data_IF_187799738099
#
_entry.id   IF_187799738099
#
_cell.length_a   1.000
_cell.length_b   1.000
_cell.length_c   1.000
_cell.angle_alpha   90.00
_cell.angle_beta   90.00
_cell.angle_gamma   90.00
#
_symmetry.space_group_name_H-M   'P 1'
#
loop_
_entity.id
_entity.type
_entity.pdbx_description
1 polymer ?
#
# COMPACT_ATOMS: atom_id res chain seq x y z
N UNK A 1 55.76 -0.56 22.90
CA UNK A 1 54.48 -0.95 22.64
C UNK A 1 53.73 -0.02 22.73
N UNK A 2 52.57 0.80 21.94
CA UNK A 2 51.78 1.90 22.20
C UNK A 2 50.82 1.26 21.08
N UNK A 3 49.75 0.87 22.29
CA UNK A 3 48.10 0.45 21.65
C UNK A 3 46.98 1.80 22.07
N UNK A 4 46.47 2.19 21.24
CA UNK A 4 45.63 3.49 21.62
C UNK A 4 44.44 2.82 21.88
N UNK A 5 43.62 3.34 22.50
CA UNK A 5 41.91 3.07 22.75
C UNK A 5 41.26 3.71 22.45
N UNK A 6 40.59 3.16 21.36
CA UNK A 6 39.10 3.90 20.63
C UNK A 6 37.51 3.27 21.10
N UNK A 7 36.72 4.84 21.97
CA UNK A 7 35.75 4.35 22.63
C UNK A 7 34.83 4.83 21.32
N UNK A 8 33.90 3.42 20.89
CA UNK A 8 33.44 4.20 19.95
C UNK A 8 31.64 4.36 20.28
N UNK A 9 31.22 5.53 20.09
CA UNK A 9 29.73 6.02 20.33
C UNK A 9 28.65 5.39 19.45
N UNK A 10 27.63 4.93 20.22
CA UNK A 10 26.38 3.95 19.80
C UNK A 10 25.13 4.99 19.04
N UNK A 11 25.40 5.75 17.78
CA UNK A 11 24.23 5.75 17.87
C UNK A 11 23.08 5.55 17.46
N UNK A 12 21.91 5.67 18.68
CA UNK A 12 20.35 5.39 18.37
C UNK A 12 19.89 6.00 17.41
N UNK A 13 19.21 5.16 15.77
CA UNK A 13 18.72 5.97 14.96
C UNK A 13 17.24 5.62 15.50
N UNK A 14 16.20 6.19 16.22
CA UNK A 14 15.37 6.43 16.31
C UNK A 14 14.47 6.22 15.02
N UNK A 15 13.95 4.64 14.57
CA UNK A 15 13.21 4.87 13.83
C UNK A 15 11.67 5.02 13.98
N UNK A 16 10.84 5.98 13.52
CA UNK A 16 9.66 6.54 13.59
C UNK A 16 9.12 5.86 12.97
N UNK A 17 8.76 4.56 13.58
CA UNK A 17 7.13 3.42 13.23
C UNK A 17 6.11 3.97 13.00
N UNK A 18 6.27 5.06 12.10
CA UNK A 18 4.63 5.29 12.06
C UNK A 18 4.01 3.81 11.36
N UNK A 19 2.69 3.58 11.82
CA UNK A 19 2.47 1.96 12.23
C UNK A 19 1.44 2.47 10.51
N UNK A 20 1.47 2.32 9.79
CA UNK A 20 0.72 3.03 8.47
C UNK A 20 0.72 0.84 8.44
N UNK A 21 -0.92 0.08 9.20
CA UNK A 21 -1.28 -0.82 8.58
C UNK A 21 -1.04 -1.33 6.85
N UNK A 22 -0.34 -1.13 5.77
CA UNK A 22 -0.64 -1.35 4.47
C UNK A 22 -1.17 -2.47 4.90
N UNK A 23 -2.13 -2.67 4.43
CA UNK A 23 -2.95 -3.98 3.71
C UNK A 23 -2.49 -4.58 2.37
N UNK A 24 -1.21 -5.03 2.05
CA UNK A 24 -0.31 -5.97 1.15
C UNK A 24 -1.26 -7.17 1.13
N UNK A 25 -1.83 -7.17 0.15
CA UNK A 25 -1.84 -8.81 -1.07
C UNK A 25 -0.85 -9.60 -1.30
N UNK A 26 0.08 -8.39 -1.15
CA UNK A 26 1.45 -9.37 -0.91
C UNK A 26 2.04 -9.86 0.41
N UNK A 27 1.61 -11.08 0.72
CA UNK A 27 2.03 -12.02 1.75
C UNK A 27 3.16 -13.15 0.88
N UNK A 28 4.23 -12.94 1.50
CA UNK A 28 5.67 -13.99 1.21
C UNK A 28 5.05 -15.24 1.73
N UNK A 29 4.85 -15.91 0.08
CA UNK A 29 4.02 -17.22 0.40
C UNK A 29 2.79 -17.36 -0.10
N UNK A 30 2.17 -16.70 -0.56
CA UNK A 30 0.79 -16.29 -1.64
C UNK A 30 1.45 -17.34 -2.56
N UNK A 31 -0.36 -17.97 -3.37
CA UNK A 31 -0.47 -18.59 -4.80
C UNK A 31 -0.19 -17.38 -6.21
N UNK A 32 0.39 -17.27 -7.04
CA UNK A 32 0.58 -16.47 -8.01
C UNK A 32 -0.43 -16.08 -8.66
N UNK A 33 -0.88 -14.48 -8.23
CA UNK A 33 -2.78 -14.28 -8.65
C UNK A 33 -2.64 -12.86 -9.65
N UNK A 34 -3.34 -12.92 -10.30
CA UNK A 34 -3.44 -11.59 -11.52
C UNK A 34 -5.36 -11.21 -12.03
N UNK A 35 -5.40 -10.51 -13.13
CA UNK A 35 -6.81 -10.75 -13.45
C UNK A 35 -6.60 -11.35 -14.62
N UNK A 36 -5.89 -12.01 -15.22
CA UNK A 36 -5.87 -12.59 -16.49
C UNK A 36 -6.36 -14.01 -16.29
N UNK A 37 -7.73 -14.06 -16.57
CA UNK A 37 -8.71 -15.06 -16.50
C UNK A 37 -8.13 -16.45 -17.51
N UNK A 38 -7.28 -16.17 -18.58
CA UNK A 38 -6.95 -17.42 -19.16
C UNK A 38 -5.59 -18.15 -19.26
N UNK A 39 -4.98 -17.77 -17.80
CA UNK A 39 -3.79 -18.00 -17.17
C UNK A 39 -4.16 -19.37 -16.21
N UNK A 40 -3.75 -19.95 -16.30
CA UNK A 40 -4.29 -21.19 -15.44
C UNK A 40 -3.41 -21.47 -14.69
N UNK A 41 -1.97 -20.55 -14.55
CA UNK A 41 -1.00 -20.48 -13.48
C UNK A 41 -1.08 -19.37 -12.24
N UNK A 42 -2.25 -18.60 -12.48
CA UNK A 42 -2.54 -17.44 -11.71
C UNK A 42 -4.36 -17.33 -11.23
N UNK A 43 -4.06 -17.47 -9.95
CA UNK A 43 -5.22 -17.09 -9.15
C UNK A 43 -6.13 -16.37 -9.76
N UNK A 44 -7.30 -16.42 -10.41
CA UNK A 44 -8.31 -15.38 -10.49
C UNK A 44 -9.03 -14.68 -9.55
N UNK A 45 -9.86 -13.81 -9.52
CA UNK A 45 -9.99 -12.78 -8.67
C UNK A 45 -11.60 -13.62 -8.18
N UNK A 46 -12.03 -14.77 -8.76
CA UNK A 46 -12.94 -15.65 -8.21
C UNK A 46 -12.16 -16.83 -7.52
N UNK A 47 -10.83 -16.94 -7.42
CA UNK A 47 -10.42 -18.04 -6.65
C UNK A 47 -8.97 -17.52 -5.67
N UNK A 48 -9.11 -15.79 -5.54
CA UNK A 48 -8.06 -15.08 -4.53
C UNK A 48 -8.90 -15.47 -3.01
N UNK A 49 -10.01 -16.11 -3.14
CA UNK A 49 -10.76 -16.21 -1.67
C UNK A 49 -10.26 -17.60 -1.49
N UNK A 50 -9.47 -18.77 -2.26
CA UNK A 50 -8.90 -19.41 -1.94
C UNK A 50 -7.71 -19.93 -0.99
N UNK A 51 -7.00 -18.60 -1.51
CA UNK A 51 -5.27 -18.69 -1.12
C UNK A 51 -5.33 -17.21 0.06
N UNK A 52 -6.08 -16.54 -0.21
CA UNK A 52 -5.86 -15.30 0.33
C UNK A 52 -7.54 -15.16 1.45
N UNK A 53 -7.65 -15.89 2.38
CA UNK A 53 -9.02 -15.65 3.53
C UNK A 53 -9.28 -13.91 3.22
N UNK A 54 -8.50 -13.19 3.70
CA UNK A 54 -8.83 -11.87 3.53
C UNK A 54 -9.93 -10.96 2.37
N UNK A 55 -9.69 -11.69 1.35
CA UNK A 55 -10.74 -11.48 0.20
C UNK A 55 -11.85 -12.21 0.18
N UNK A 56 -12.28 -13.19 1.02
CA UNK A 56 -13.68 -13.46 1.81
C UNK A 56 -14.42 -12.75 2.35
N UNK A 57 -13.97 -11.63 2.82
CA UNK A 57 -14.56 -11.16 3.92
C UNK A 57 -15.21 -10.68 3.73
N UNK A 58 -16.53 -9.48 4.53
CA UNK A 58 -17.78 -8.95 4.23
C UNK A 58 -17.35 -7.37 3.82
N UNK A 59 -16.24 -7.00 3.76
CA UNK A 59 -16.21 -5.58 3.54
C UNK A 59 -14.86 -5.33 2.62
N UNK A 60 -15.52 -5.91 1.78
CA UNK A 60 -14.43 -5.93 -0.03
C UNK A 60 -14.54 -4.40 -0.80
N UNK A 61 -13.51 -3.98 -1.85
CA UNK A 61 -13.83 -3.31 -2.46
C UNK A 61 -13.22 -3.90 -3.70
N UNK A 62 -13.63 -3.78 -4.87
CA UNK A 62 -14.70 -2.48 -5.06
C UNK A 62 -16.41 -2.64 -4.74
N UNK A 63 -16.84 -1.40 -5.00
CA UNK A 63 -18.40 -1.70 -4.24
C UNK A 63 -18.80 -0.54 -5.96
N UNK A 64 -20.56 -1.49 -6.23
CA UNK A 64 -21.18 -0.18 -6.61
C UNK A 64 -21.46 0.73 -5.66
N UNK A 65 -21.18 2.18 -6.04
CA UNK A 65 -21.66 3.23 -5.51
C UNK A 65 -23.41 3.66 -5.97
N UNK A 66 -24.18 3.49 -5.30
CA UNK A 66 -25.47 4.10 -5.40
C UNK A 66 -25.84 5.74 -4.87
N UNK A 67 -25.87 6.51 -6.02
CA UNK A 67 -26.06 7.96 -5.32
C UNK A 67 -27.37 8.42 -4.60
N UNK A 68 -27.59 8.30 -3.51
CA UNK A 68 -28.71 9.02 -2.98
C UNK A 68 -29.11 10.15 -2.79
N UNK A 69 -30.18 11.00 -3.48
CA UNK A 69 -30.34 12.54 -2.71
C UNK A 69 -31.17 12.55 -0.99
N UNK A 70 -30.43 12.58 -0.45
CA UNK A 70 -30.92 12.58 0.80
C UNK A 70 -30.23 12.00 2.19
N UNK A 71 -28.93 11.80 2.06
CA UNK A 71 -28.27 11.33 3.24
C UNK A 71 -28.02 12.49 4.18
N UNK A 72 -28.16 13.19 5.00
CA UNK A 72 -27.20 13.83 5.82
C UNK A 72 -26.16 13.13 6.58
N UNK A 73 -24.84 13.15 5.87
CA UNK A 73 -23.96 12.54 5.74
C UNK A 73 -23.19 14.04 6.41
N UNK A 74 -22.41 14.33 7.13
CA UNK A 74 -22.15 15.42 7.64
C UNK A 74 -20.79 15.48 6.46
N UNK A 75 -20.62 16.50 5.39
CA UNK A 75 -19.41 16.70 4.67
C UNK A 75 -18.42 16.75 5.38
N UNK A 76 -17.34 16.03 5.33
CA UNK A 76 -15.89 16.31 6.02
C UNK A 76 -15.11 16.65 4.70
N UNK A 77 -14.55 18.09 4.91
CA UNK A 77 -13.58 18.64 4.03
C UNK A 77 -12.69 17.64 3.81
N UNK A 78 -11.74 17.00 2.95
CA UNK A 78 -10.48 16.72 3.00
C UNK A 78 -9.50 17.76 2.07
N UNK A 79 -8.20 18.23 2.29
CA UNK A 79 -7.33 18.83 1.86
C UNK A 79 -6.17 18.19 1.39
N UNK A 80 -5.78 18.62 -0.02
CA UNK A 80 -4.31 17.90 -0.24
C UNK A 80 -3.39 18.99 -0.02
N UNK A 81 -2.05 19.06 0.31
CA UNK A 81 -1.32 19.81 0.20
C UNK A 81 0.26 19.22 0.22
N UNK A 82 1.01 20.07 0.22
CA UNK A 82 2.86 19.52 -0.22
C UNK A 82 2.98 19.86 -1.49
N UNK A 83 4.31 19.75 -2.40
CA UNK A 83 4.74 19.59 -3.45
C UNK A 83 4.69 17.86 -3.88
N UNK A 84 4.29 17.63 -4.78
CA UNK A 84 4.21 16.01 -5.30
C UNK A 84 4.69 16.27 -6.97
N UNK A 85 5.16 17.08 -7.15
CA UNK A 85 5.66 17.32 -8.97
C UNK A 85 6.26 16.43 -9.76
N UNK A 86 7.24 15.15 -8.91
CA UNK A 86 7.98 14.78 -9.76
C UNK A 86 7.90 13.50 -9.13
N UNK A 87 7.49 12.45 -9.80
CA UNK A 87 7.45 10.54 -9.31
C UNK A 87 7.80 9.98 -10.52
N UNK A 88 8.40 8.63 -10.09
CA UNK A 88 8.85 7.70 -10.56
C UNK A 88 7.43 6.73 -11.48
N UNK A 89 7.98 5.93 -12.14
CA UNK A 89 6.84 5.34 -12.64
C UNK A 89 7.40 3.70 -13.03
N UNK A 90 6.69 2.99 -12.12
CA UNK A 90 7.18 1.05 -12.30
C UNK A 90 5.97 0.45 -12.73
N UNK A 91 6.38 -0.04 -13.79
CA UNK A 91 5.14 -1.22 -14.38
C UNK A 91 5.37 -2.20 -13.47
N UNK A 92 4.24 -3.22 -13.39
CA UNK A 92 4.13 -4.51 -13.12
C UNK A 92 3.46 -5.29 -14.01
N UNK A 93 3.34 -6.42 -13.91
CA UNK A 93 2.26 -7.51 -14.59
C UNK A 93 0.65 -7.33 -14.39
N UNK A 94 0.48 -6.80 -13.76
CA UNK A 94 -1.32 -6.21 -13.66
C UNK A 94 -1.52 -4.58 -13.54
N UNK A 95 -0.13 -3.84 -13.38
CA UNK A 95 -0.34 -1.93 -13.43
C UNK A 95 0.81 -1.32 -13.41
N UNK A 96 0.23 -0.21 -13.85
CA UNK A 96 1.54 0.35 -12.92
C UNK A 96 1.54 1.64 -11.63
N UNK A 97 2.92 1.50 -11.37
CA UNK A 97 2.85 2.02 -9.47
C UNK A 97 3.63 3.57 -10.02
N UNK A 98 3.22 4.35 -9.75
CA UNK A 98 3.94 5.73 -9.19
C UNK A 98 4.06 6.17 -7.75
N UNK A 99 5.80 6.12 -7.46
CA UNK A 99 5.95 6.77 -6.47
C UNK A 99 6.67 7.83 -6.42
N UNK A 100 6.28 8.69 -5.59
CA UNK A 100 6.32 10.28 -5.24
C UNK A 100 7.83 10.09 -5.03
N UNK A 101 8.67 11.01 -5.91
CA UNK A 101 9.86 11.12 -5.22
C UNK A 101 10.57 12.25 -4.49
N UNK A 102 10.99 12.31 -3.21
CA UNK A 102 10.42 13.63 -2.04
C UNK A 102 9.43 14.29 -2.29
N UNK A 103 9.16 15.28 -1.75
CA UNK A 103 8.06 15.97 -1.19
C UNK A 103 7.37 15.79 -0.28
N UNK A 104 6.24 16.81 0.01
CA UNK A 104 5.61 16.61 1.56
C UNK A 104 3.99 16.33 1.09
N UNK A 105 3.65 15.62 0.33
CA UNK A 105 2.16 15.39 -0.30
C UNK A 105 1.59 14.93 0.83
N UNK A 106 0.52 15.44 0.90
CA UNK A 106 -0.72 15.02 2.71
C UNK A 106 -2.06 14.95 2.29
N UNK A 107 -2.60 14.15 2.78
CA UNK A 107 -4.59 14.55 2.41
C UNK A 107 -4.78 14.49 4.05
N UNK A 108 -5.75 14.97 4.36
CA UNK A 108 -6.28 15.49 6.10
C UNK A 108 -7.85 15.65 5.70
#
# INVERSE_FOLDING_TARGET
MKFFATASALTAACVLSSSSKIVSADTTGGAPWGYKTNDATMASPAQWADHYPTCAGSRQSPIDITTTTGGSVATRSLAFSGECGSYSLTQSDESFKASVNGGSCMAS
#
